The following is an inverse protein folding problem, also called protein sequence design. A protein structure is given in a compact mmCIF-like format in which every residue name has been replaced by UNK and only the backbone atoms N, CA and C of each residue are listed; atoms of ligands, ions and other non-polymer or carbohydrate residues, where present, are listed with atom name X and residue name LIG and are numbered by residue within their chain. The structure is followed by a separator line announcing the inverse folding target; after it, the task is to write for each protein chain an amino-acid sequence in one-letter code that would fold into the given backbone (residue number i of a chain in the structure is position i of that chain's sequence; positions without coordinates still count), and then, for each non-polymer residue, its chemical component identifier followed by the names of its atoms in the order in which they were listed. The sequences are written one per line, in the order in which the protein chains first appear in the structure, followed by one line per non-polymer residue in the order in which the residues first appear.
data_IF_257818562991
#
_entry.id   IF_257818562991
#
_cell.length_a   1.000
_cell.length_b   1.000
_cell.length_c   1.000
_cell.angle_alpha   90.00
_cell.angle_beta   90.00
_cell.angle_gamma   90.00
#
_symmetry.space_group_name_H-M   'P 1'
#
loop_
_entity.id
_entity.type
_entity.pdbx_description
1 polymer ?
#
# COMPACT_ATOMS: atom_id res chain seq x y z
N UNK A 1 -38.32 -2.08 15.18
CA UNK A 1 -36.66 -2.95 15.58
C UNK A 1 -35.98 -3.38 14.55
N UNK A 2 -34.92 -2.30 13.70
CA UNK A 2 -34.46 -2.60 12.58
C UNK A 2 -33.11 -3.12 12.88
N UNK A 3 -32.79 -4.64 12.70
CA UNK A 3 -31.57 -4.61 13.20
C UNK A 3 -30.59 -4.00 12.10
N UNK A 4 -30.14 -2.68 12.60
CA UNK A 4 -28.76 -2.56 11.97
C UNK A 4 -27.61 -3.53 12.09
N UNK A 5 -27.22 -4.66 10.93
CA UNK A 5 -26.16 -5.29 10.45
C UNK A 5 -25.29 -4.23 10.03
N UNK A 6 -24.68 -3.16 11.08
CA UNK A 6 -22.76 -2.77 10.58
C UNK A 6 -22.48 -3.90 9.88
N UNK A 7 -22.45 -3.94 8.33
CA UNK A 7 -21.66 -4.85 7.33
C UNK A 7 -19.98 -4.31 8.22
N UNK A 8 -19.37 -5.70 8.42
CA UNK A 8 -18.18 -5.27 9.01
C UNK A 8 -17.41 -4.38 7.19
N UNK A 9 -17.15 -3.34 7.05
CA UNK A 9 -16.52 -2.48 6.20
C UNK A 9 -14.96 -2.63 5.95
N UNK A 10 -14.53 -4.09 7.04
CA UNK A 10 -12.83 -4.22 7.49
C UNK A 10 -11.77 -4.59 6.33
N UNK A 11 -12.07 -5.01 5.06
CA UNK A 11 -11.55 -5.87 3.96
C UNK A 11 -12.08 -5.38 2.18
N UNK A 12 -13.14 -4.42 2.17
CA UNK A 12 -13.36 -4.04 0.84
C UNK A 12 -12.23 -3.90 0.13
N UNK A 13 -12.31 -4.40 -1.13
CA UNK A 13 -11.50 -3.75 -2.51
C UNK A 13 -11.90 -3.06 -3.34
N UNK A 14 -11.05 -2.07 -3.74
CA UNK A 14 -11.64 -1.03 -4.69
C UNK A 14 -12.70 -2.59 -5.79
N UNK A 15 -13.95 -1.44 -5.87
CA UNK A 15 -14.70 -2.64 -7.01
C UNK A 15 -15.63 -0.96 -7.91
N UNK A 16 -15.79 -1.45 -8.57
CA UNK A 16 -16.43 -0.13 -10.18
C UNK A 16 -16.89 -0.12 -9.76
N UNK A 17 -18.13 -1.11 -9.22
CA UNK A 17 -19.18 -1.09 -9.23
C UNK A 17 -20.20 -0.52 -8.11
N UNK A 18 -19.35 -0.32 -7.44
CA UNK A 18 -19.42 0.34 -5.59
C UNK A 18 -19.38 2.06 -5.72
N UNK A 19 -20.14 2.79 -4.55
CA UNK A 19 -20.28 4.20 -4.44
C UNK A 19 -18.99 4.41 -3.47
N UNK A 20 -18.21 5.50 -4.13
CA UNK A 20 -17.16 5.81 -3.97
C UNK A 20 -16.86 6.79 -3.76
N UNK A 21 -16.38 7.89 -2.25
CA UNK A 21 -16.15 9.48 -2.25
C UNK A 21 -15.05 10.11 -2.67
N UNK A 22 -15.12 9.53 -4.18
CA UNK A 22 -14.24 10.10 -5.25
C UNK A 22 -14.03 10.12 -6.72
N UNK A 23 -13.89 10.89 -7.65
CA UNK A 23 -14.11 10.46 -9.10
C UNK A 23 -13.43 9.40 -9.12
N UNK A 24 -13.95 8.61 -9.89
CA UNK A 24 -13.40 6.93 -10.05
C UNK A 24 -13.54 6.83 -12.04
N UNK A 25 -13.98 7.38 -12.31
CA UNK A 25 -13.86 7.33 -14.23
C UNK A 25 -12.59 7.33 -14.49
N UNK A 26 -11.44 7.96 -14.05
CA UNK A 26 -9.86 7.56 -14.67
C UNK A 26 -9.89 6.37 -14.35
N UNK A 27 -9.64 5.72 -13.04
CA UNK A 27 -9.45 5.00 -12.51
C UNK A 27 -9.60 3.72 -12.89
N UNK A 28 -11.30 3.34 -13.20
CA UNK A 28 -11.74 2.79 -13.82
C UNK A 28 -11.72 2.17 -15.48
N UNK A 29 -11.27 3.23 -15.97
CA UNK A 29 -10.33 2.93 -17.58
C UNK A 29 -9.11 1.89 -17.33
N UNK A 30 -8.41 2.71 -16.09
CA UNK A 30 -6.81 2.54 -16.01
C UNK A 30 -6.75 1.33 -15.46
N UNK A 31 -7.37 1.35 -14.10
CA UNK A 31 -7.11 -0.32 -13.27
C UNK A 31 -7.71 -1.63 -14.15
N UNK A 32 -8.27 -1.89 -14.93
CA UNK A 32 -8.45 -3.03 -15.72
C UNK A 32 -6.89 -3.49 -16.77
N UNK A 33 -6.48 -2.02 -17.13
CA UNK A 33 -5.31 -2.37 -18.58
C UNK A 33 -4.29 -2.35 -17.70
N UNK A 34 -3.74 -1.86 -16.16
CA UNK A 34 -2.74 -2.26 -15.34
C UNK A 34 -2.46 -3.60 -15.08
N UNK A 35 -4.01 -4.14 -14.93
CA UNK A 35 -3.83 -5.77 -14.13
C UNK A 35 -4.00 -6.43 -15.36
N UNK A 36 -3.66 -6.08 -16.83
CA UNK A 36 -3.87 -7.14 -17.69
C UNK A 36 -3.03 -7.23 -18.57
N UNK A 37 -1.75 -6.14 -18.32
CA UNK A 37 -0.53 -5.26 -19.46
C UNK A 37 0.58 -6.57 -19.00
N UNK A 38 0.57 -7.21 -20.12
CA UNK A 38 1.68 -8.75 -20.43
C UNK A 38 3.18 -7.71 -19.52
N UNK A 39 3.18 -6.69 -20.09
CA UNK A 39 4.73 -6.53 -19.36
C UNK A 39 4.90 -5.77 -18.33
N UNK A 40 3.94 -5.58 -17.35
CA UNK A 40 3.64 -5.49 -16.01
C UNK A 40 3.66 -6.50 -15.45
N UNK A 41 2.55 -7.36 -15.69
CA UNK A 41 2.21 -8.50 -15.24
C UNK A 41 3.51 -9.31 -15.24
N UNK A 42 4.29 -9.36 -16.40
CA UNK A 42 5.74 -10.52 -16.37
C UNK A 42 6.77 -10.03 -15.42
N UNK A 43 6.81 -8.90 -15.43
CA UNK A 43 7.59 -7.33 -14.44
C UNK A 43 7.85 -8.38 -12.70
N UNK A 44 6.23 -8.28 -12.49
CA UNK A 44 5.56 -8.35 -11.30
C UNK A 44 5.99 -9.99 -10.52
N UNK A 45 6.14 -11.35 -11.71
CA UNK A 45 6.53 -12.77 -11.59
C UNK A 45 7.73 -12.75 -11.36
N UNK A 46 8.72 -11.60 -12.15
CA UNK A 46 10.18 -11.94 -12.38
C UNK A 46 10.72 -11.40 -11.18
N UNK A 47 9.86 -10.09 -10.41
CA UNK A 47 10.75 -9.55 -9.45
C UNK A 47 11.36 -10.45 -7.88
N UNK A 48 10.35 -11.64 -8.14
CA UNK A 48 10.59 -13.02 -7.11
C UNK A 48 11.92 -13.71 -7.50
N UNK A 49 12.36 -13.70 -9.02
CA UNK A 49 13.14 -14.44 -8.54
C UNK A 49 14.75 -13.75 -7.80
N UNK A 50 14.75 -12.49 -7.64
CA UNK A 50 15.74 -12.09 -7.34
C UNK A 50 15.40 -12.10 -5.38
N UNK A 51 14.35 -11.25 -5.17
CA UNK A 51 14.19 -11.66 -3.76
C UNK A 51 13.99 -12.78 -3.11
N UNK A 52 12.89 -13.96 -3.77
CA UNK A 52 12.31 -15.00 -3.26
C UNK A 52 13.71 -15.82 -3.29
N UNK A 53 13.95 -16.30 -4.78
CA UNK A 53 14.53 -17.65 -5.13
C UNK A 53 16.16 -17.51 -5.24
N UNK A 54 16.91 -16.31 -5.08
CA UNK A 54 18.26 -16.07 -4.89
C UNK A 54 18.78 -15.25 -3.04
N UNK A 55 17.90 -14.56 -2.70
CA UNK A 55 17.84 -14.15 -1.42
C UNK A 55 17.11 -14.58 -0.56
N UNK A 56 16.62 -15.31 -0.78
CA UNK A 56 15.32 -16.05 0.51
C UNK A 56 14.55 -15.13 1.50
N UNK A 57 14.25 -14.14 0.82
CA UNK A 57 13.38 -12.95 1.02
C UNK A 57 11.89 -13.48 1.15
N UNK A 58 10.90 -12.75 1.27
CA UNK A 58 9.50 -12.38 1.39
C UNK A 58 9.02 -12.18 -0.09
N UNK A 59 7.68 -12.82 -0.33
CA UNK A 59 7.48 -12.55 -1.77
C UNK A 59 7.04 -10.86 -1.93
N UNK A 60 7.31 -10.04 -2.52
CA UNK A 60 6.88 -9.27 -3.41
C UNK A 60 6.99 -8.43 -4.74
N UNK A 61 6.15 -10.30 -5.36
CA UNK A 61 5.25 -10.66 -6.81
C UNK A 61 4.02 -10.56 -6.54
N UNK A 62 3.03 -10.71 -7.52
CA UNK A 62 1.63 -10.38 -8.08
C UNK A 62 0.83 -9.81 -6.91
N UNK A 63 0.98 -11.11 -5.42
CA UNK A 63 -0.05 -10.68 -4.44
C UNK A 63 0.58 -10.27 -3.41
N UNK A 64 1.81 -10.00 -3.21
CA UNK A 64 1.91 -8.58 -2.59
C UNK A 64 1.60 -6.99 -3.34
N UNK A 65 1.63 -6.89 -4.19
CA UNK A 65 1.53 -6.06 -4.88
C UNK A 65 -0.70 -5.86 -5.04
N UNK A 66 -1.20 -6.59 -5.28
CA UNK A 66 -2.34 -6.61 -5.04
C UNK A 66 -2.78 -6.32 -3.60
N UNK A 67 -2.08 -6.87 -2.63
CA UNK A 67 -2.32 -6.43 -1.11
C UNK A 67 -2.31 -4.55 -0.79
N UNK A 68 -0.91 -4.41 -1.36
CA UNK A 68 -0.84 -3.28 -1.35
C UNK A 68 -1.40 -1.82 -2.16
N UNK A 69 -1.72 -2.33 -3.38
CA UNK A 69 -2.81 -1.47 -4.40
C UNK A 69 -4.11 -1.52 -3.32
N UNK A 70 -4.77 -2.61 -2.98
CA UNK A 70 -5.98 -2.16 -2.04
C UNK A 70 -6.22 -1.51 -0.94
N UNK A 71 -4.61 -1.58 -0.30
CA UNK A 71 -4.35 -0.69 1.00
C UNK A 71 -4.39 0.72 0.92
N UNK A 72 -3.97 0.82 -0.81
CA UNK A 72 -3.42 2.21 -0.78
C UNK A 72 -4.76 3.07 -1.12
N UNK A 73 -5.42 2.03 -2.15
CA UNK A 73 -7.12 2.55 -2.65
C UNK A 73 -8.14 2.96 -1.56
N UNK A 74 -7.79 1.48 -0.51
CA UNK A 74 -8.74 2.01 0.84
C UNK A 74 -8.19 3.57 1.60
N UNK A 75 -6.72 3.70 2.02
CA UNK A 75 -6.37 4.79 2.39
C UNK A 75 -6.93 5.91 1.88
N UNK A 76 -6.85 6.20 0.76
CA UNK A 76 -7.11 7.08 0.41
C UNK A 76 -8.41 7.53 -0.37
N UNK A 77 -9.71 6.88 0.01
CA UNK A 77 -11.11 6.80 0.15
C UNK A 77 -11.10 7.12 1.68
N UNK A 78 -10.75 6.83 2.76
CA UNK A 78 -10.65 7.14 3.48
C UNK A 78 -10.31 8.39 4.30
N UNK A 79 -9.26 8.81 3.83
CA UNK A 79 -8.94 10.05 3.90
C UNK A 79 -9.36 11.39 3.00
N UNK A 80 -10.23 10.90 2.01
CA UNK A 80 -11.17 11.95 1.28
C UNK A 80 -12.63 11.72 1.57
N UNK A 81 -12.71 10.53 2.42
CA UNK A 81 -14.45 10.65 2.99
C UNK A 81 -14.13 12.01 4.36
N UNK A 82 -12.62 11.80 4.89
CA UNK A 82 -13.00 12.85 6.08
C UNK A 82 -12.21 13.91 5.70
N UNK A 83 -12.50 14.89 3.87
CA UNK A 83 -12.04 16.04 3.40
C UNK A 83 -10.49 16.21 3.19
N UNK A 84 -9.47 15.16 3.79
CA UNK A 84 -7.66 15.90 3.39
C UNK A 84 -7.98 15.72 2.46
N UNK A 85 -7.35 16.87 1.84
CA UNK A 85 -6.79 17.45 0.46
C UNK A 85 -5.33 16.43 0.08
N UNK A 86 -5.63 16.64 -1.17
CA UNK A 86 -4.29 15.59 -1.99
C UNK A 86 -3.50 16.39 -2.62
N UNK A 87 -1.97 16.54 -3.26
CA UNK A 87 -1.30 17.88 -3.49
C UNK A 87 -0.50 17.10 -4.56
N UNK A 88 -0.05 15.82 -4.97
CA UNK A 88 0.38 15.61 -6.00
C UNK A 88 -0.55 15.66 -7.24
N UNK A 89 -1.48 15.55 -7.22
CA UNK A 89 -2.26 15.82 -8.50
C UNK A 89 -2.43 17.32 -8.73
N UNK A 90 -3.21 18.15 -7.71
CA UNK A 90 -3.48 19.29 -7.70
C UNK A 90 -2.46 20.16 -8.15
N UNK A 91 -1.23 20.21 -7.22
CA UNK A 91 -0.25 21.12 -7.30
C UNK A 91 0.38 21.12 -9.08
N UNK A 92 0.85 20.20 -9.60
CA UNK A 92 0.43 19.83 -11.00
C UNK A 92 -0.23 20.65 -11.45
N UNK A 93 -1.82 21.35 -11.56
CA UNK A 93 -2.77 21.56 -12.05
C UNK A 93 -3.45 20.26 -12.36
N UNK A 94 -3.23 18.92 -11.87
CA UNK A 94 -4.16 17.42 -12.55
C UNK A 94 -5.51 17.67 -11.94
N UNK A 95 -6.44 17.09 -12.54
CA UNK A 95 -7.63 16.75 -11.78
C UNK A 95 -7.94 16.44 -10.81
N UNK A 96 -8.49 16.10 -9.62
CA UNK A 96 -8.94 14.84 -8.41
C UNK A 96 -9.13 13.59 -9.41
N UNK A 97 -9.63 13.56 -10.31
CA UNK A 97 -9.58 12.21 -11.09
C UNK A 97 -8.46 11.42 -11.20
N UNK A 98 -7.12 12.22 -11.17
CA UNK A 98 -6.00 11.76 -10.87
C UNK A 98 -5.28 10.85 -10.10
N UNK A 99 -5.57 11.46 -8.87
CA UNK A 99 -5.29 11.07 -7.46
C UNK A 99 -5.10 9.80 -7.49
N UNK A 100 -6.63 9.12 -7.53
CA UNK A 100 -6.72 7.05 -7.55
C UNK A 100 -5.62 6.59 -8.40
N UNK A 101 -5.82 7.38 -9.77
CA UNK A 101 -4.60 6.66 -10.67
C UNK A 101 -3.05 6.46 -10.80
N UNK A 102 -2.84 8.10 -10.39
CA UNK A 102 -1.38 7.84 -9.53
C UNK A 102 -1.22 6.93 -8.35
N UNK A 103 -1.79 6.92 -7.34
CA UNK A 103 -2.13 5.73 -6.23
C UNK A 103 -1.79 4.35 -6.89
N UNK A 104 -2.53 3.94 -7.79
CA UNK A 104 -2.96 2.71 -8.86
C UNK A 104 -1.60 2.11 -9.59
N UNK A 105 -1.28 3.14 -9.91
CA UNK A 105 0.37 3.10 -10.77
C UNK A 105 1.44 2.82 -9.66
N UNK A 106 1.64 3.87 -8.95
CA UNK A 106 2.66 3.44 -7.78
C UNK A 106 2.34 2.53 -7.05
N UNK A 107 1.55 2.36 -6.52
CA UNK A 107 1.36 0.96 -5.87
C UNK A 107 1.51 0.05 -6.87
N UNK A 108 1.51 -0.34 -7.72
CA UNK A 108 1.70 -1.32 -8.48
C UNK A 108 2.98 -1.85 -9.23
N UNK A 109 3.67 -0.63 -9.50
CA UNK A 109 5.00 -0.29 -9.73
C UNK A 109 6.44 -0.03 -8.78
N UNK A 110 5.88 -0.01 -7.45
CA UNK A 110 6.86 0.32 -6.72
C UNK A 110 8.19 -0.65 -6.35
N UNK A 111 7.91 -1.73 -6.80
CA UNK A 111 8.87 -2.63 -6.27
C UNK A 111 10.00 -3.33 -7.58
N UNK A 112 9.35 -3.03 -9.14
CA UNK A 112 9.86 -3.51 -10.19
C UNK A 112 11.39 -3.18 -9.98
N UNK A 113 12.12 -2.95 -9.08
CA UNK A 113 13.32 -2.63 -9.42
C UNK A 113 13.81 -4.02 -9.14
N UNK A 114 13.10 -4.78 -8.18
CA UNK A 114 13.55 -6.14 -7.53
C UNK A 114 14.12 -7.19 -8.76
N UNK A 115 13.33 -6.56 -10.17
CA UNK A 115 14.17 -7.61 -11.33
C UNK A 115 15.46 -7.31 -11.29
N UNK A 116 16.07 -5.81 -11.10
CA UNK A 116 17.22 -5.74 -11.15
C UNK A 116 18.27 -6.20 -9.49
N UNK A 117 17.75 -5.88 -8.57
CA UNK A 117 17.78 -5.67 -7.31
C UNK A 117 17.45 -6.02 -6.10
N UNK A 118 17.36 -6.60 -4.76
CA UNK A 118 16.73 -6.13 -3.55
C UNK A 118 17.23 -5.02 -2.88
N UNK A 119 18.10 -4.75 -2.91
CA UNK A 119 19.01 -3.33 -2.18
C UNK A 119 19.29 -2.88 -3.09
N UNK A 120 18.66 -1.23 -2.61
CA UNK A 120 18.17 -0.26 -3.26
C UNK A 120 17.26 -0.43 -4.65
N UNK A 121 16.48 -0.92 -4.43
CA UNK A 121 15.45 -1.34 -5.48
C UNK A 121 14.48 -0.51 -5.71
N UNK A 122 14.33 0.93 -4.91
CA UNK A 122 13.27 2.03 -5.58
C UNK A 122 14.03 2.67 -6.59
N UNK A 123 15.66 3.31 -6.28
CA UNK A 123 16.11 3.69 -7.32
C UNK A 123 15.90 2.96 -8.70
N UNK A 124 16.07 1.27 -8.66
CA UNK A 124 16.03 0.62 -9.99
C UNK A 124 14.71 0.45 -10.58
N UNK A 125 13.66 0.71 -9.73
CA UNK A 125 11.92 1.20 -9.73
C UNK A 125 11.82 1.96 -11.00
N UNK A 126 12.39 3.24 -10.70
CA UNK A 126 12.46 4.33 -11.35
C UNK A 126 12.41 5.00 -12.57
N UNK A 127 14.04 4.24 -12.99
CA UNK A 127 13.94 4.04 -14.87
C UNK A 127 12.67 2.77 -15.45
N UNK A 128 13.23 1.42 -14.91
CA UNK A 128 11.56 0.90 -15.22
C UNK A 128 10.35 1.08 -15.44
N UNK A 129 9.95 1.89 -14.25
CA UNK A 129 8.79 2.25 -14.11
C UNK A 129 8.21 3.58 -15.62
N UNK A 130 9.26 4.09 -15.35
CA UNK A 130 9.92 5.70 -16.18
C UNK A 130 9.18 4.82 -17.93
N UNK A 131 10.01 3.96 -17.73
CA UNK A 131 9.98 3.27 -19.85
C UNK A 131 8.00 2.63 -19.82
N UNK A 132 8.04 1.80 -19.23
CA UNK A 132 6.52 1.31 -18.55
C UNK A 132 5.68 3.04 -18.99
N UNK A 133 6.19 3.73 -18.00
CA UNK A 133 4.53 4.56 -18.32
C UNK A 133 4.70 5.76 -19.53
N UNK A 134 5.91 5.93 -19.96
CA UNK A 134 6.21 6.24 -21.61
C UNK A 134 5.15 5.86 -22.92
N UNK A 135 5.38 3.73 -22.02
CA UNK A 135 4.33 3.48 -23.02
C UNK A 135 2.90 3.40 -22.54
N UNK A 136 2.34 3.56 -21.59
CA UNK A 136 1.87 3.19 -20.76
C UNK A 136 0.46 4.60 -20.91
N UNK A 137 0.56 5.38 -20.23
CA UNK A 137 -0.09 6.94 -20.35
C UNK A 137 -0.63 7.28 -21.37
N UNK A 138 0.05 6.94 -22.82
CA UNK A 138 -0.10 7.84 -23.94
C UNK A 138 -1.81 6.92 -24.61
N UNK A 139 -1.62 5.56 -23.77
CA UNK A 139 -2.93 5.01 -24.66
C UNK A 139 -4.47 5.45 -24.30
N UNK A 140 -4.34 6.12 -22.88
CA UNK A 140 -5.21 7.03 -22.67
C UNK A 140 -5.96 8.67 -23.23
N UNK A 141 -6.97 8.62 -23.95
CA UNK A 141 -7.01 10.00 -24.46
C UNK A 141 -7.74 10.89 -23.92
N UNK A 142 -7.61 10.76 -22.63
CA UNK A 142 -7.79 11.97 -21.66
C UNK A 142 -6.20 12.69 -21.02
N UNK A 143 -5.27 12.05 -21.46
CA UNK A 143 -3.67 12.65 -20.96
C UNK A 143 -3.42 12.99 -22.28
N UNK A 144 -2.95 14.84 -22.58
CA UNK A 144 -2.00 14.91 -23.94
C UNK A 144 -1.00 15.04 -22.61
N UNK A 145 0.12 15.26 -23.84
CA UNK A 145 1.69 15.05 -23.43
C UNK A 145 2.07 16.04 -21.87
N UNK A 146 1.35 17.04 -21.87
CA UNK A 146 1.97 17.97 -20.52
C UNK A 146 1.25 16.79 -19.59
N UNK A 147 -0.17 16.74 -19.74
CA UNK A 147 -0.80 15.73 -18.49
C UNK A 147 0.43 14.76 -18.32
N UNK A 148 0.69 13.71 -18.92
CA UNK A 148 1.52 12.85 -19.20
C UNK A 148 3.12 12.77 -18.53
N UNK A 149 3.80 13.76 -18.83
CA UNK A 149 4.85 14.19 -17.82
C UNK A 149 4.34 14.62 -16.70
N UNK A 150 3.00 15.05 -16.02
CA UNK A 150 3.11 15.59 -14.75
C UNK A 150 2.63 14.28 -14.16
N UNK A 151 1.50 13.38 -14.59
CA UNK A 151 1.58 11.85 -13.75
C UNK A 151 2.52 11.32 -13.63
N UNK A 152 3.37 11.06 -15.17
CA UNK A 152 4.53 10.32 -14.77
C UNK A 152 5.78 11.01 -13.59
N UNK A 153 5.92 12.43 -13.35
CA UNK A 153 6.42 12.81 -12.17
C UNK A 153 5.48 12.26 -11.27
N UNK A 154 4.96 12.36 -10.57
CA UNK A 154 4.08 12.90 -9.49
C UNK A 154 3.98 10.39 -9.02
N UNK A 155 3.97 9.87 -10.30
CA UNK A 155 3.94 8.46 -9.87
C UNK A 155 5.43 7.99 -10.12
N UNK A 156 6.25 8.66 -9.94
CA UNK A 156 7.59 7.60 -9.83
C UNK A 156 8.41 8.63 -8.58
N UNK A 157 7.91 9.88 -8.17
CA UNK A 157 7.73 10.50 -6.70
C UNK A 157 7.18 9.64 -5.85
N UNK A 158 5.92 8.98 -5.64
CA UNK A 158 5.32 8.37 -5.15
C UNK A 158 6.19 6.57 -5.03
N UNK A 159 6.73 6.24 -5.99
CA UNK A 159 7.68 5.75 -6.26
C UNK A 159 8.67 5.11 -5.07
N UNK A 160 9.52 6.41 -5.43
CA UNK A 160 10.53 6.75 -4.83
C UNK A 160 10.31 6.81 -3.00
N UNK A 161 9.38 7.66 -2.70
CA UNK A 161 9.39 7.84 -1.52
C UNK A 161 8.59 6.56 -0.21
N UNK A 162 8.27 5.44 -1.61
CA UNK A 162 7.42 4.25 -0.41
C UNK A 162 8.83 3.71 0.41
N UNK A 163 9.86 3.85 0.04
CA UNK A 163 11.21 3.53 0.70
C UNK A 163 11.42 4.53 1.94
N UNK A 164 12.00 4.39 3.57
CA UNK A 164 12.21 4.72 4.49
C UNK A 164 12.97 5.97 4.44
N UNK A 165 14.08 5.99 3.43
CA UNK A 165 15.17 6.69 3.04
C UNK A 165 14.79 8.12 2.50
N UNK A 166 13.33 8.01 1.62
CA UNK A 166 12.94 9.11 0.61
C UNK A 166 11.76 10.17 1.51
N UNK A 167 11.60 11.21 1.93
CA UNK A 167 10.45 11.89 2.49
C UNK A 167 9.87 12.17 1.51
N UNK A 168 8.11 11.56 1.68
CA UNK A 168 7.18 11.81 0.64
C UNK A 168 7.23 13.39 1.12
N UNK A 169 6.88 14.02 -0.54
CA UNK A 169 6.22 15.47 -0.83
C UNK A 169 4.68 15.51 -1.04
N UNK A 170 4.41 14.23 -1.13
CA UNK A 170 2.55 14.42 -1.63
C UNK A 170 2.13 13.29 -0.21
N UNK A 171 0.74 13.76 -0.46
CA UNK A 171 -0.45 12.78 0.12
C UNK A 171 -0.49 11.64 -0.25
N UNK A 172 -0.30 11.60 -1.36
CA UNK A 172 -0.66 9.90 -2.75
C UNK A 172 0.76 9.56 -2.28
N UNK A 173 2.41 10.28 -1.99
CA UNK A 173 3.66 9.34 -2.02
C UNK A 173 3.21 8.68 -0.59
N UNK A 174 2.80 9.20 0.43
CA UNK A 174 2.51 8.90 1.96
C UNK A 174 1.44 7.78 2.06
N UNK A 175 0.87 7.77 1.17
CA UNK A 175 -0.40 6.63 1.38
C UNK A 175 0.74 5.40 0.74
N UNK A 176 1.32 5.60 -0.28
CA UNK A 176 2.04 3.89 -1.26
C UNK A 176 2.62 3.60 -0.08
N UNK A 177 3.64 4.74 0.47
CA UNK A 177 4.91 4.26 1.46
C UNK A 177 4.12 3.69 2.71
N UNK A 178 2.58 4.02 3.66
CA UNK A 178 2.04 3.33 4.46
C UNK A 178 1.55 2.46 4.45
N UNK A 179 0.83 2.11 2.95
CA UNK A 179 0.10 0.33 2.46
C UNK A 179 0.98 -0.25 1.71
N UNK A 180 2.39 -0.36 1.63
CA UNK A 180 3.58 -1.20 1.47
C UNK A 180 3.53 -1.84 3.37
N UNK A 181 3.98 -0.99 4.13
CA UNK A 181 4.30 -1.17 5.27
C UNK A 181 3.07 -2.84 6.14
N UNK A 182 1.95 -1.71 5.48
CA UNK A 182 0.22 -3.05 5.83
C UNK A 182 0.90 -3.73 5.84
N UNK A 183 1.43 -4.80 4.66
CA UNK A 183 1.69 -6.26 3.95
C UNK A 183 2.36 -6.38 5.16
N UNK A 184 2.24 -7.22 6.41
CA UNK A 184 2.64 -7.40 7.27
C UNK A 184 1.90 -8.50 8.14
N UNK A 185 0.82 -9.44 7.57
CA UNK A 185 -0.04 -10.39 8.55
C UNK A 185 1.06 -12.02 7.95
N UNK A 186 0.28 -12.66 9.03
CA UNK A 186 1.31 -14.46 8.70
C UNK A 186 0.95 -14.77 7.53
N UNK A 187 1.80 -15.49 7.45
CA UNK A 187 1.87 -16.25 5.80
C UNK A 187 2.55 -15.38 4.90
N UNK A 188 2.90 -13.93 5.46
CA UNK A 188 3.66 -13.29 4.28
C UNK A 188 5.07 -13.48 4.60
N UNK A 189 5.51 -14.21 5.84
CA UNK A 189 6.72 -14.14 6.03
C UNK A 189 7.55 -15.76 5.90
N UNK A 190 6.87 -16.50 5.27
CA UNK A 190 7.02 -17.87 4.97
C UNK A 190 8.44 -18.64 4.79
N UNK A 191 9.35 -17.28 4.10
CA UNK A 191 10.45 -18.49 3.43
C UNK A 191 11.89 -18.38 4.70
N UNK A 192 11.86 -17.07 5.11
CA UNK A 192 12.61 -17.25 6.63
C UNK A 192 12.41 -18.00 7.65
N UNK A 193 11.29 -18.34 7.98
CA UNK A 193 10.68 -19.16 8.56
C UNK A 193 11.09 -21.32 8.62
N UNK A 194 10.88 -21.29 7.49
CA UNK A 194 11.12 -22.59 6.62
C UNK A 194 12.25 -22.68 6.58
N UNK A 195 13.65 -21.70 6.42
CA UNK A 195 14.78 -21.72 6.66
C UNK A 195 15.43 -21.93 7.86
N UNK A 196 14.58 -22.35 8.87
CA UNK A 196 14.96 -22.14 10.09
C UNK A 196 14.95 -20.70 11.07
N UNK A 197 14.66 -19.47 10.42
CA UNK A 197 14.86 -18.17 11.01
C UNK A 197 14.40 -18.39 12.21
N UNK A 198 14.96 -17.92 13.68
CA UNK A 198 14.18 -17.93 14.71
C UNK A 198 14.94 -16.82 15.55
N UNK A 199 14.74 -15.68 14.25
CA UNK A 199 15.04 -14.32 14.95
C UNK A 199 13.88 -13.28 15.66
N UNK A 200 14.00 -12.52 15.83
CA UNK A 200 13.04 -11.50 16.60
C UNK A 200 11.87 -11.30 15.24
N UNK A 201 12.19 -10.98 13.91
CA UNK A 201 11.96 -10.32 12.69
C UNK A 201 11.31 -11.70 12.30
N UNK A 202 11.53 -12.83 12.68
CA UNK A 202 10.56 -13.90 11.90
C UNK A 202 9.33 -14.23 12.96
N UNK A 203 9.67 -14.32 14.18
CA UNK A 203 8.75 -14.30 15.31
C UNK A 203 7.89 -13.52 15.30
N UNK A 204 7.93 -12.18 15.11
CA UNK A 204 7.04 -11.05 15.16
C UNK A 204 6.69 -11.17 14.10
N UNK A 205 6.64 -11.34 12.94
CA UNK A 205 5.74 -11.23 11.67
C UNK A 205 5.10 -12.82 11.74
N UNK A 206 4.87 -13.95 12.37
CA UNK A 206 4.08 -14.83 12.82
C UNK A 206 3.01 -14.56 13.75
N UNK A 207 3.02 -13.21 14.83
CA UNK A 207 2.42 -12.73 15.62
C UNK A 207 1.37 -11.99 14.92
N UNK A 208 1.24 -11.33 13.91
CA UNK A 208 0.15 -10.66 13.51
C UNK A 208 -1.04 -11.58 12.56
N UNK A 209 -2.21 -11.61 13.01
CA UNK A 209 -3.44 -12.55 12.13
C UNK A 209 -4.22 -11.55 11.25
N UNK A 210 -4.42 -10.34 11.18
CA UNK A 210 -5.48 -9.38 10.21
C UNK A 210 -4.82 -8.02 10.72
N UNK A 211 -5.01 -7.18 9.19
CA UNK A 211 -4.71 -5.89 9.31
C UNK A 211 -5.71 -5.41 9.04
N UNK A 212 -6.66 -4.85 9.07
CA UNK A 212 -7.89 -3.44 8.54
C UNK A 212 -7.62 -2.37 8.99
N UNK A 213 -8.05 -1.76 7.71
CA UNK A 213 -8.34 -0.41 7.50
C UNK A 213 -9.46 -0.23 7.42
N UNK A 214 -10.02 0.89 8.83
CA UNK A 214 -11.31 0.99 8.95
C UNK A 214 -11.47 2.77 9.33
N UNK A 215 -12.64 3.63 9.06
CA UNK A 215 -12.43 4.94 9.57
C UNK A 215 -12.82 5.05 11.06
N UNK A 216 -11.95 5.90 12.12
CA UNK A 216 -12.35 6.20 13.04
C UNK A 216 -12.83 7.51 13.40
N UNK A 217 -13.07 7.47 14.83
CA UNK A 217 -14.57 8.68 15.09
C UNK A 217 -13.40 10.18 15.31
N UNK A 218 -11.97 9.28 15.79
CA UNK A 218 -11.36 11.01 16.27
C UNK A 218 -10.33 11.20 15.60
N UNK A 219 -10.08 10.27 14.40
CA UNK A 219 -8.80 10.00 13.25
C UNK A 219 -9.37 9.89 11.95
N UNK A 220 -8.89 10.14 11.38
CA UNK A 220 -9.53 9.90 9.48
C UNK A 220 -9.50 7.91 8.87
N UNK A 221 -8.11 7.64 9.98
CA UNK A 221 -7.95 6.37 9.90
C UNK A 221 -7.49 5.18 10.80
N UNK A 222 -8.23 4.58 11.33
CA UNK A 222 -7.82 3.47 12.11
C UNK A 222 -7.44 1.85 11.40
N UNK A 223 -6.12 2.06 11.88
CA UNK A 223 -5.58 0.84 11.37
C UNK A 223 -5.61 -0.06 12.59
N UNK A 224 -6.50 -1.38 12.61
CA UNK A 224 -6.72 -2.56 13.51
C UNK A 224 -6.03 -3.47 13.30
N UNK A 225 -4.94 -4.12 14.12
CA UNK A 225 -4.00 -5.08 13.92
C UNK A 225 -4.32 -5.92 15.04
N UNK A 226 -4.90 -7.28 14.74
CA UNK A 226 -4.80 -8.56 15.62
C UNK A 226 -3.62 -9.39 15.40
N UNK A 227 -3.56 -9.33 16.82
CA UNK A 227 -2.52 -10.46 17.03
C UNK A 227 -2.83 -11.22 17.90
N UNK A 228 -1.84 -12.69 17.80
CA UNK A 228 -1.82 -13.65 18.46
C UNK A 228 -0.78 -13.78 19.43
N UNK A 229 0.06 -12.66 20.16
CA UNK A 229 0.84 -12.67 20.95
C UNK A 229 1.99 -11.19 21.37
N UNK A 230 2.42 -11.08 21.80
CA UNK A 230 3.14 -9.95 21.87
C UNK A 230 3.92 -9.27 21.07
N UNK A 231 5.02 -10.52 20.24
CA UNK A 231 5.73 -10.25 19.62
C UNK A 231 5.66 -9.34 18.63
N UNK A 232 4.19 -9.78 17.88
CA UNK A 232 3.71 -8.47 16.77
C UNK A 232 4.03 -7.16 17.23
N UNK A 233 4.09 -6.45 18.51
CA UNK A 233 4.31 -5.18 18.45
C UNK A 233 5.42 -4.78 17.76
N UNK A 234 6.77 -6.24 18.18
CA UNK A 234 7.64 -5.49 16.98
C UNK A 234 7.66 -5.12 15.68
N UNK A 235 6.82 -6.05 15.03
CA UNK A 235 6.54 -5.23 13.55
C UNK A 235 6.14 -3.93 13.33
N UNK A 236 4.90 -3.89 14.54
CA UNK A 236 3.92 -2.48 14.41
C UNK A 236 4.98 -1.31 14.69
N UNK A 237 6.03 -1.56 15.59
CA UNK A 237 7.11 -0.59 15.69
C UNK A 237 8.15 -0.12 14.49
N UNK A 238 8.57 -1.58 14.34
CA UNK A 238 9.63 -1.35 13.22
C UNK A 238 9.61 -1.62 11.70
N UNK A 239 8.02 -1.51 12.00
CA UNK A 239 8.06 -1.69 10.18
C UNK A 239 7.16 -0.57 10.15
N UNK A 240 5.70 -0.75 10.55
CA UNK A 240 4.17 0.52 10.49
C UNK A 240 4.51 1.60 10.78
N UNK A 241 5.03 2.01 11.98
CA UNK A 241 5.39 3.17 12.62
C UNK A 241 6.43 3.88 11.76
N UNK A 242 8.01 2.56 11.63
CA UNK A 242 8.84 3.74 11.21
C UNK A 242 8.44 4.15 9.47
N UNK A 243 7.26 3.28 8.90
CA UNK A 243 6.90 4.16 7.67
C UNK A 243 5.44 5.16 7.60
N UNK A 244 5.28 5.15 8.90
CA UNK A 244 4.35 6.30 9.53
C UNK A 244 4.82 7.62 9.25
N UNK A 245 6.07 7.37 10.44
CA UNK A 245 6.57 8.63 10.80
C UNK A 245 7.52 9.54 9.05
N UNK A 246 6.90 10.73 9.85
CA UNK A 246 7.49 11.63 8.29
C UNK A 246 7.14 11.49 6.82
N UNK A 247 5.53 10.50 7.02
CA UNK A 247 5.36 10.30 6.01
C UNK A 247 4.04 11.08 4.95
N UNK A 248 3.76 12.05 6.16
CA UNK A 248 2.84 13.03 6.05
C UNK A 248 0.89 12.66 6.22
N UNK A 249 1.14 11.37 6.80
CA UNK A 249 -0.42 10.70 7.33
C UNK A 249 -0.54 10.56 8.62
N UNK A 250 1.04 10.51 9.72
CA UNK A 250 1.07 10.96 10.86
C UNK A 250 -0.21 11.55 11.34
N UNK A 251 -0.61 12.28 11.63
CA UNK A 251 -1.93 13.08 12.23
C UNK A 251 -2.74 12.46 11.84
N UNK A 252 -3.09 11.58 10.57
CA UNK A 252 -4.66 10.93 9.85
C UNK A 252 -4.57 9.38 10.40
N UNK A 253 -3.26 8.77 10.76
CA UNK A 253 -3.79 7.08 11.05
C UNK A 253 -3.34 6.94 12.60
N UNK A 254 -4.06 6.33 12.67
CA UNK A 254 -4.12 5.29 14.23
C UNK A 254 -3.99 4.27 14.55
N UNK A 255 -3.08 3.83 15.66
CA UNK A 255 -2.58 2.49 15.62
C UNK A 255 -3.30 1.89 16.66
N UNK A 256 -3.96 0.80 16.47
CA UNK A 256 -4.86 0.12 17.47
C UNK A 256 -4.30 -1.19 17.06
N UNK A 257 -3.82 -1.79 18.40
CA UNK A 257 -3.08 -3.42 18.36
C UNK A 257 -4.28 -3.91 19.47
N UNK A 258 -4.36 -5.02 18.94
CA UNK A 258 -5.62 -6.10 19.74
C UNK A 258 -5.16 -7.82 20.29
N UNK A 259 -4.37 -8.08 21.25
CA UNK A 259 -4.14 -9.30 21.24
C UNK A 259 -5.43 -10.57 21.19
N UNK A 260 -5.68 -11.78 20.47
CA UNK A 260 -6.65 -12.25 20.26
C UNK A 260 -6.48 -13.86 21.31
N UNK A 261 -5.31 -14.10 21.72
CA UNK A 261 -5.42 -15.10 21.83
C UNK A 261 -5.33 -15.18 24.05
N UNK A 262 -6.71 -14.65 24.03
CA UNK A 262 -6.69 -14.45 25.23
C UNK A 262 -8.39 -15.44 25.67
N UNK A 263 -8.89 -16.57 25.53
CA UNK A 263 -9.77 -17.30 25.88
C UNK A 263 -10.62 -16.45 27.29
N UNK A 264 -11.85 -15.96 27.20
CA UNK A 264 -12.23 -15.32 28.13
C UNK A 264 -11.66 -14.09 28.63
N UNK A 265 -12.06 -13.24 28.31
CA UNK A 265 -12.48 -11.78 29.36
C UNK A 265 -11.07 -10.92 29.45
N UNK A 266 -10.12 -10.75 28.95
CA UNK A 266 -9.06 -9.55 28.48
C UNK A 266 -8.93 -9.75 27.12
N UNK A 267 -9.35 -8.74 26.45
CA UNK A 267 -8.88 -8.42 24.93
C UNK A 267 -7.56 -7.12 25.89
N UNK A 268 -6.57 -7.34 25.78
CA UNK A 268 -5.39 -5.85 26.02
C UNK A 268 -5.00 -5.54 24.60
N UNK A 269 -6.09 -3.86 25.27
CA UNK A 269 -5.87 -3.10 23.66
C UNK A 269 -4.48 -2.42 23.96
N UNK A 270 -3.80 -2.44 23.03
CA UNK A 270 -2.41 -1.41 22.97
C UNK A 270 -2.83 -0.44 22.27
N UNK A 271 -2.68 1.11 22.47
CA UNK A 271 -3.02 2.26 21.41
C UNK A 271 -1.23 2.56 21.41
N UNK A 272 -1.00 2.46 20.56
CA UNK A 272 0.68 2.49 19.77
C UNK A 272 0.92 3.76 18.68
#
# INVERSE_FOLDING_TARGET
MAKSGSVDVEDRQYDPDDDHEFPTERLNVVLPEILSDPEITTYLQAQNVNAVTRKGYNDHGTKHIEIVRNRALRLYELLKTSNIEFNGATEQGLSGADEPVIIALAATLHDVGHVVHRDKHPYYSIPLAADILDRFLPQFDFYDIEQQVRMKAEILHAILCHHTAEDPLTTEAGIIRVADALDMERGRSRIPYKKGGRGIDTLSSQAIDRVSLQSGSDCPVLVKIEMINAAGVYQVDNLLKAKLRDSGLQEYVRIVAVNTRGGDQLVEQIEL
#
